data_IF_111473361570
#
_entry.id   IF_111473361570
#
_cell.length_a   1.000
_cell.length_b   1.000
_cell.length_c   1.000
_cell.angle_alpha   90.00
_cell.angle_beta   90.00
_cell.angle_gamma   90.00
#
_symmetry.space_group_name_H-M   'P 1'
#
loop_
_entity.id
_entity.type
_entity.pdbx_description
1 polymer ?
#
# COMPACT_ATOMS: atom_id res chain seq x y z
N UNK A 1 23.61 -6.65 -8.27
CA UNK A 1 24.13 -6.31 -6.94
C UNK A 1 23.52 -4.77 -6.29
N UNK A 2 22.42 -4.68 -6.55
CA UNK A 2 22.26 -3.19 -6.15
C UNK A 2 21.31 -3.58 -4.89
N UNK A 3 20.14 -4.83 -5.29
CA UNK A 3 19.54 -5.32 -4.21
C UNK A 3 20.83 -5.99 -2.96
N UNK A 4 21.52 -6.86 -3.18
CA UNK A 4 22.60 -7.40 -2.27
C UNK A 4 23.23 -5.85 -1.77
N UNK A 5 23.56 -4.98 -2.38
CA UNK A 5 24.22 -3.80 -1.45
C UNK A 5 22.68 -3.42 -0.58
N UNK A 6 21.54 -3.11 -1.05
CA UNK A 6 20.53 -2.90 0.20
C UNK A 6 19.95 -3.50 0.90
N UNK A 7 20.46 -5.02 0.97
CA UNK A 7 19.85 -6.28 2.11
C UNK A 7 20.89 -6.14 3.01
N UNK A 8 22.71 -5.83 2.44
CA UNK A 8 23.71 -5.86 2.76
C UNK A 8 23.44 -4.78 4.57
N UNK A 9 23.12 -3.32 4.05
CA UNK A 9 23.09 -2.20 4.21
C UNK A 9 21.68 -2.34 5.50
N UNK A 10 21.16 -3.05 5.14
CA UNK A 10 19.35 -3.17 5.87
C UNK A 10 20.42 -4.55 7.01
N UNK A 11 21.03 -5.32 6.90
CA UNK A 11 21.62 -6.12 7.64
C UNK A 11 22.10 -5.55 8.72
N UNK A 12 23.24 -4.35 8.53
CA UNK A 12 24.25 -3.99 9.21
C UNK A 12 23.28 -3.07 10.21
N UNK A 13 22.48 -2.27 9.85
CA UNK A 13 21.50 -1.55 10.24
C UNK A 13 20.70 -2.82 11.61
N UNK A 14 20.24 -3.77 11.45
CA UNK A 14 20.08 -5.03 12.30
C UNK A 14 20.78 -5.60 13.39
N UNK A 15 22.07 -5.27 12.71
CA UNK A 15 23.64 -5.70 14.02
C UNK A 15 23.60 -4.75 14.84
N UNK A 16 23.13 -3.34 15.07
CA UNK A 16 23.70 -2.64 15.70
C UNK A 16 21.69 -2.55 16.50
N UNK A 17 20.71 -2.56 15.76
CA UNK A 17 19.60 -2.29 16.73
C UNK A 17 18.92 -2.91 16.11
N UNK A 18 17.81 -4.06 17.18
CA UNK A 18 16.90 -4.92 17.31
C UNK A 18 15.60 -5.31 17.59
N UNK A 19 15.12 -3.89 17.54
CA UNK A 19 14.08 -3.69 18.26
C UNK A 19 12.90 -4.07 17.21
N UNK A 20 11.64 -3.71 17.64
CA UNK A 20 10.89 -4.17 16.30
C UNK A 20 9.92 -3.26 15.38
N UNK A 21 10.18 -1.62 16.10
CA UNK A 21 10.12 -0.60 14.97
C UNK A 21 11.44 -1.00 13.84
N UNK A 22 12.80 -1.05 14.28
CA UNK A 22 13.64 -0.87 13.59
C UNK A 22 13.35 -2.17 12.79
N UNK A 23 12.83 -3.71 13.20
CA UNK A 23 12.32 -4.69 11.91
C UNK A 23 11.15 -4.02 11.27
N UNK A 24 10.60 -3.59 11.50
CA UNK A 24 9.41 -3.48 10.66
C UNK A 24 9.27 -2.38 9.71
N UNK A 25 10.63 -1.40 10.17
CA UNK A 25 11.10 -0.33 9.05
C UNK A 25 12.21 -0.97 7.96
N UNK A 26 13.04 -1.68 8.26
CA UNK A 26 13.87 -2.79 7.40
C UNK A 26 12.70 -3.69 6.42
N UNK A 27 11.85 -4.03 7.12
CA UNK A 27 10.81 -4.80 6.06
C UNK A 27 10.22 -3.34 5.23
N UNK A 28 9.78 -2.85 5.58
CA UNK A 28 9.60 -0.91 4.99
C UNK A 28 10.53 -1.07 3.39
N UNK A 29 11.38 -0.83 4.03
CA UNK A 29 12.32 -0.16 2.88
C UNK A 29 13.09 -1.56 2.14
N UNK A 30 13.25 -2.72 2.61
CA UNK A 30 13.18 -3.88 1.98
C UNK A 30 11.87 -3.90 0.68
N UNK A 31 10.69 -3.62 1.36
CA UNK A 31 9.99 -4.09 0.12
C UNK A 31 9.60 -2.70 -0.61
N UNK A 32 9.87 -1.58 -0.56
CA UNK A 32 10.35 -0.56 -1.20
C UNK A 32 10.96 -0.29 -2.52
N UNK A 33 12.32 -1.41 -1.78
CA UNK A 33 13.46 -1.51 -2.60
C UNK A 33 13.78 -2.25 -3.68
N UNK A 34 12.99 -3.79 -3.60
CA UNK A 34 13.26 -4.82 -3.97
C UNK A 34 13.19 -4.89 -5.50
N UNK A 35 12.51 -3.84 -6.36
CA UNK A 35 12.41 -3.22 -7.56
C UNK A 35 13.30 -2.54 -8.50
N UNK A 36 14.46 -2.42 -7.22
CA UNK A 36 15.21 -0.99 -7.41
C UNK A 36 16.43 -1.55 -8.81
N UNK A 37 16.26 -2.67 -9.23
CA UNK A 37 17.12 -2.99 -10.18
C UNK A 37 16.23 -2.68 -11.93
N UNK A 38 14.99 -2.75 -11.77
CA UNK A 38 14.26 -2.25 -12.63
C UNK A 38 14.68 -1.07 -12.97
N UNK A 39 15.35 -0.02 -12.85
CA UNK A 39 15.42 1.35 -12.69
C UNK A 39 17.16 1.11 -13.70
N UNK A 40 18.13 0.31 -13.72
CA UNK A 40 18.75 -0.26 -14.57
C UNK A 40 18.16 -0.16 -15.90
N UNK A 41 17.23 -0.65 -16.17
CA UNK A 41 16.58 -1.17 -17.54
C UNK A 41 16.04 0.26 -18.15
N UNK A 42 15.90 1.31 -17.40
CA UNK A 42 15.80 2.88 -17.97
C UNK A 42 16.89 3.09 -18.60
N UNK A 43 17.88 3.28 -17.97
CA UNK A 43 19.52 3.75 -18.71
C UNK A 43 19.90 2.90 -19.93
N UNK A 44 19.95 1.69 -20.08
CA UNK A 44 20.32 1.03 -21.25
C UNK A 44 19.67 1.17 -22.54
N UNK A 45 20.12 1.02 -23.55
CA UNK A 45 19.83 0.82 -24.79
C UNK A 45 18.92 0.07 -25.52
N UNK A 46 18.99 -1.15 -24.68
CA UNK A 46 18.22 -2.83 -24.50
C UNK A 46 17.22 -2.62 -23.95
N UNK A 47 16.39 -1.69 -23.40
CA UNK A 47 15.35 -1.33 -22.19
C UNK A 47 14.13 -2.91 -22.53
N UNK A 48 13.62 -2.74 -23.54
CA UNK A 48 12.53 -3.45 -24.00
C UNK A 48 12.86 -5.36 -23.65
N UNK A 49 14.03 -5.16 -24.20
CA UNK A 49 14.39 -6.71 -23.95
C UNK A 49 14.30 -7.12 -22.58
N UNK A 50 15.44 -6.22 -21.95
CA UNK A 50 15.40 -6.21 -20.00
C UNK A 50 14.16 -6.22 -19.34
N UNK A 51 13.26 -4.96 -19.86
CA UNK A 51 11.73 -5.01 -18.79
C UNK A 51 11.06 -6.34 -19.78
N UNK A 52 10.78 -6.82 -20.47
CA UNK A 52 10.18 -8.10 -20.70
C UNK A 52 11.05 -9.47 -19.83
N UNK A 53 12.42 -9.30 -19.73
CA UNK A 53 12.75 -10.45 -19.04
C UNK A 53 12.96 -10.40 -17.52
N UNK A 54 12.97 -8.89 -17.43
CA UNK A 54 12.05 -8.56 -15.65
C UNK A 54 10.94 -8.81 -15.35
N UNK A 55 9.67 -8.69 -16.42
CA UNK A 55 8.53 -8.95 -16.59
C UNK A 55 8.04 -10.33 -15.99
N UNK A 56 8.69 -11.01 -17.35
CA UNK A 56 8.95 -12.88 -17.01
C UNK A 56 9.59 -13.39 -15.85
N UNK A 57 10.67 -13.35 -15.65
CA UNK A 57 11.56 -14.11 -14.58
C UNK A 57 11.02 -13.04 -12.98
N UNK A 58 10.70 -11.11 -12.80
CA UNK A 58 10.45 -10.88 -11.98
C UNK A 58 12.07 -10.09 -11.07
N UNK A 59 13.10 -10.97 -11.32
CA UNK A 59 14.07 -10.37 -11.01
C UNK A 59 15.22 -11.70 -10.83
N UNK A 60 16.82 -11.30 -10.90
CA UNK A 60 17.74 -12.03 -11.03
C UNK A 60 17.50 -13.26 -9.83
N UNK A 61 18.22 -14.37 -10.01
CA UNK A 61 18.62 -15.59 -8.31
C UNK A 61 18.78 -14.72 -7.16
N UNK A 62 20.12 -14.10 -7.55
CA UNK A 62 21.15 -13.52 -6.29
C UNK A 62 19.80 -11.92 -5.81
N UNK A 63 18.86 -11.55 -6.20
CA UNK A 63 18.28 -10.50 -5.58
C UNK A 63 16.93 -11.56 -4.80
N UNK A 64 16.84 -12.42 -5.49
CA UNK A 64 15.40 -12.98 -4.72
C UNK A 64 16.25 -14.10 -3.35
N UNK A 65 17.51 -14.80 -3.92
CA UNK A 65 18.16 -15.53 -2.70
C UNK A 65 18.16 -14.01 -1.44
N UNK A 66 18.51 -13.08 -1.91
CA UNK A 66 19.28 -11.96 -0.74
C UNK A 66 17.78 -11.37 0.19
N UNK A 67 16.85 -11.00 -0.61
CA UNK A 67 15.50 -10.77 -0.63
C UNK A 67 15.35 -11.99 1.16
N UNK A 68 15.48 -13.18 0.45
CA UNK A 68 14.77 -14.34 1.70
C UNK A 68 15.77 -14.32 2.29
N UNK A 69 16.98 -13.95 2.41
CA UNK A 69 17.57 -14.60 3.87
C UNK A 69 17.60 -12.96 4.74
N UNK A 70 17.01 -11.66 4.44
CA UNK A 70 16.46 -10.89 4.68
C UNK A 70 15.09 -11.24 5.72
N UNK A 71 14.49 -11.89 4.94
CA UNK A 71 13.16 -12.05 5.74
C UNK A 71 13.51 -13.08 6.48
N UNK A 72 13.83 -14.41 6.06
CA UNK A 72 14.21 -15.38 7.32
C UNK A 72 14.80 -14.78 8.73
N UNK A 73 15.71 -13.83 8.47
CA UNK A 73 16.40 -13.02 10.11
C UNK A 73 15.32 -12.11 10.35
N UNK A 74 14.71 -11.23 10.00
CA UNK A 74 13.55 -10.58 10.00
C UNK A 74 12.59 -11.32 10.82
N UNK A 75 12.10 -12.75 10.39
CA UNK A 75 10.99 -13.21 11.01
C UNK A 75 11.72 -14.30 11.88
N UNK A 76 12.68 -14.43 12.22
CA UNK A 76 12.85 -15.41 13.01
C UNK A 76 13.23 -14.08 14.57
N UNK A 77 14.05 -13.01 14.26
CA UNK A 77 14.10 -11.90 14.94
C UNK A 77 13.04 -11.66 15.65
N UNK A 78 11.95 -11.37 14.88
CA UNK A 78 10.09 -11.21 15.35
C UNK A 78 9.74 -12.65 16.08
N UNK A 79 10.10 -13.79 15.74
CA UNK A 79 9.63 -14.63 16.43
C UNK A 79 10.05 -15.17 17.58
N UNK A 80 11.47 -14.65 17.67
CA UNK A 80 11.89 -14.06 19.13
C UNK A 80 11.56 -13.88 19.87
N UNK A 81 11.17 -12.60 19.46
CA UNK A 81 10.39 -11.44 20.16
C UNK A 81 8.90 -11.64 20.91
N UNK A 82 8.24 -12.46 19.56
CA UNK A 82 6.96 -12.87 19.96
C UNK A 82 6.70 -13.94 21.20
N UNK A 83 7.97 -14.89 21.23
CA UNK A 83 8.14 -16.26 21.81
C UNK A 83 8.04 -15.38 23.32
N UNK A 84 9.16 -14.67 23.35
CA UNK A 84 9.29 -13.99 24.80
C UNK A 84 8.06 -13.33 25.64
N UNK A 85 6.90 -12.36 24.51
CA UNK A 85 6.24 -12.02 24.86
C UNK A 85 5.30 -13.49 25.75
N UNK A 86 4.75 -14.47 24.32
CA UNK A 86 4.29 -15.19 24.39
C UNK A 86 4.09 -15.93 25.77
N UNK A 87 5.39 -16.33 26.16
CA UNK A 87 5.81 -17.06 27.81
C UNK A 87 5.36 -16.25 28.86
N UNK A 88 5.35 -14.79 28.46
CA UNK A 88 5.51 -13.69 29.61
C UNK A 88 3.53 -13.31 29.36
N UNK A 89 2.78 -14.05 28.68
CA UNK A 89 1.78 -12.88 28.33
C UNK A 89 0.50 -13.49 29.47
N UNK A 90 -0.78 -12.51 28.91
CA UNK A 90 -1.99 -11.82 29.67
C UNK A 90 -2.81 -12.97 28.54
N UNK A 91 -4.10 -13.48 29.45
CA UNK A 91 -4.61 -14.56 29.08
C UNK A 91 -5.62 -13.99 27.50
N UNK A 92 -5.59 -12.85 27.53
CA UNK A 92 -6.36 -12.04 26.15
C UNK A 92 -5.54 -12.26 24.83
N UNK A 93 -4.28 -12.19 24.72
CA UNK A 93 -3.71 -12.51 24.03
C UNK A 93 -3.68 -13.97 23.14
N UNK A 94 -3.91 -14.42 23.85
CA UNK A 94 -4.26 -16.33 23.45
C UNK A 94 -5.22 -16.46 22.45
N UNK A 95 -6.42 -15.74 22.57
CA UNK A 95 -7.65 -15.56 22.04
C UNK A 95 -7.69 -14.89 20.84
N UNK A 96 -6.57 -14.13 20.86
CA UNK A 96 -5.95 -13.20 19.37
C UNK A 96 -5.11 -14.28 18.69
N UNK A 97 -4.70 -14.90 19.16
CA UNK A 97 -3.63 -15.79 18.40
C UNK A 97 -4.68 -17.03 17.69
N UNK A 98 -5.62 -17.55 18.27
CA UNK A 98 -6.46 -19.24 18.10
C UNK A 98 -7.08 -18.69 17.43
N UNK A 99 -7.86 -17.04 17.24
CA UNK A 99 -8.82 -16.26 16.49
C UNK A 99 -7.67 -16.17 15.08
N UNK A 100 -6.55 -16.10 14.86
CA UNK A 100 -5.26 -15.78 13.95
C UNK A 100 -5.38 -16.90 13.14
N UNK A 101 -5.15 -18.13 14.12
CA UNK A 101 -4.65 -19.37 13.84
C UNK A 101 -6.10 -20.16 12.43
N UNK A 102 -7.24 -19.73 13.15
CA UNK A 102 -8.46 -20.31 12.57
C UNK A 102 -8.93 -19.80 11.20
N UNK A 103 -8.16 -18.23 11.07
CA UNK A 103 -8.42 -17.45 9.86
C UNK A 103 -7.80 -18.53 8.81
N UNK A 104 -6.55 -18.53 9.26
CA UNK A 104 -5.28 -19.20 8.13
C UNK A 104 -5.60 -20.74 8.31
N UNK A 105 -5.75 -21.43 9.01
CA UNK A 105 -6.58 -22.98 9.03
C UNK A 105 -8.15 -22.82 8.02
N UNK A 106 -9.02 -21.58 8.25
CA UNK A 106 -9.87 -21.78 7.15
C UNK A 106 -9.95 -21.42 5.67
N UNK A 107 -8.45 -20.62 5.55
CA UNK A 107 -8.08 -20.27 4.32
C UNK A 107 -7.30 -21.74 3.66
N UNK A 108 -6.55 -22.45 4.39
CA UNK A 108 -5.76 -23.61 4.28
C UNK A 108 -6.46 -24.51 3.65
N UNK A 109 -7.59 -24.54 4.33
CA UNK A 109 -8.82 -25.98 4.10
C UNK A 109 -9.93 -25.44 2.95
N UNK A 110 -9.78 -24.45 2.75
CA UNK A 110 -10.14 -23.69 1.34
C UNK A 110 -9.68 -24.11 0.07
N UNK A 111 -8.00 -23.47 0.39
CA UNK A 111 -7.64 -23.81 -0.78
C UNK A 111 -7.18 -25.55 -0.83
N UNK A 112 -6.99 -26.01 -0.02
CA UNK A 112 -7.47 -28.28 -0.32
C UNK A 112 -8.40 -28.83 -0.46
N UNK A 113 -9.85 -27.84 -0.19
CA UNK A 113 -10.82 -28.52 -1.04
C UNK A 113 -11.20 -27.91 -2.04
N UNK A 114 -10.73 -26.91 -2.67
CA UNK A 114 -10.15 -26.03 -3.88
C UNK A 114 -9.44 -25.97 -4.82
N UNK A 115 -8.56 -27.62 -4.57
CA UNK A 115 -7.19 -27.56 -5.54
C UNK A 115 -7.22 -27.70 -6.80
N UNK A 116 -6.66 -27.21 -7.42
CA UNK A 116 -6.43 -27.20 -9.05
C UNK A 116 -4.96 -28.17 -9.47
N UNK A 117 -5.35 -29.00 -9.84
CA UNK A 117 -4.07 -29.78 -10.30
C UNK A 117 -3.27 -28.91 -11.46
N UNK A 118 -2.26 -28.43 -11.20
CA UNK A 118 -1.38 -28.01 -12.21
C UNK A 118 -1.69 -26.02 -11.86
N UNK A 119 -2.85 -25.97 -10.67
CA UNK A 119 -2.50 -24.09 -10.87
C UNK A 119 -1.43 -23.83 -9.86
N UNK A 120 -0.26 -23.55 -10.07
CA UNK A 120 0.95 -23.40 -9.46
C UNK A 120 0.51 -21.67 -8.75
N UNK A 121 0.10 -20.79 -9.64
CA UNK A 121 -0.36 -19.47 -8.93
C UNK A 121 -1.11 -19.89 -7.90
N UNK A 122 -2.48 -20.47 -8.06
CA UNK A 122 -3.14 -20.66 -6.60
C UNK A 122 -2.22 -20.52 -5.07
N UNK A 123 -1.45 -21.90 -5.61
CA UNK A 123 -0.34 -21.70 -4.55
C UNK A 123 0.41 -20.91 -3.38
N UNK A 124 1.03 -20.26 -4.81
CA UNK A 124 1.96 -19.18 -4.44
C UNK A 124 1.20 -17.45 -3.84
N UNK A 125 -0.53 -17.50 -4.23
CA UNK A 125 -0.72 -16.55 -3.96
C UNK A 125 -1.58 -16.79 -2.49
N UNK A 126 -1.96 -18.36 -2.05
CA UNK A 126 -1.99 -18.82 -0.37
C UNK A 126 -1.32 -18.75 0.41
N UNK A 127 0.04 -18.77 -0.38
CA UNK A 127 1.48 -19.18 0.58
C UNK A 127 1.75 -17.54 0.94
N UNK A 128 1.53 -16.64 -0.37
CA UNK A 128 1.98 -14.98 0.38
C UNK A 128 0.86 -14.84 1.05
N UNK A 129 -0.46 -14.96 1.17
CA UNK A 129 -1.45 -14.44 2.04
C UNK A 129 -1.29 -15.26 3.44
N UNK A 130 -1.16 -16.12 3.77
CA UNK A 130 -0.66 -16.87 4.92
C UNK A 130 0.45 -16.50 5.53
N UNK A 131 1.24 -16.24 4.73
CA UNK A 131 2.99 -15.75 5.27
C UNK A 131 3.04 -14.34 5.86
N UNK A 132 1.54 -13.54 5.39
CA UNK A 132 1.23 -11.98 5.49
C UNK A 132 0.62 -12.09 7.06
N UNK A 133 -0.01 -13.22 7.40
CA UNK A 133 -0.71 -13.76 8.86
C UNK A 133 0.13 -13.83 8.97
N UNK A 134 0.73 -15.02 9.28
CA UNK A 134 2.17 -15.43 10.13
C UNK A 134 2.93 -13.65 10.17
N UNK A 135 3.52 -13.07 9.67
CA UNK A 135 4.44 -11.70 9.65
C UNK A 135 3.51 -10.46 10.57
N UNK A 136 2.18 -10.81 10.14
CA UNK A 136 0.83 -10.00 11.36
C UNK A 136 0.86 -10.54 12.62
N UNK A 137 1.19 -11.92 12.84
CA UNK A 137 0.79 -12.01 14.41
C UNK A 137 1.91 -12.30 14.99
N UNK A 138 3.09 -12.41 14.22
CA UNK A 138 4.20 -12.32 14.99
C UNK A 138 4.86 -10.84 15.39
N UNK A 139 4.39 -9.67 14.16
CA UNK A 139 4.42 -8.45 14.60
C UNK A 139 3.44 -7.93 15.59
N UNK A 140 2.38 -8.15 15.59
CA UNK A 140 2.25 -7.98 16.78
C UNK A 140 1.88 -8.30 18.09
N UNK A 141 2.32 -9.87 18.37
CA UNK A 141 3.23 -10.21 19.75
C UNK A 141 4.57 -9.85 20.16
N UNK A 142 5.13 -9.52 19.14
CA UNK A 142 6.38 -8.62 19.16
C UNK A 142 5.84 -7.07 19.33
N UNK A 143 4.66 -6.45 19.05
CA UNK A 143 4.86 -4.92 19.49
C UNK A 143 4.12 -5.01 20.88
N UNK A 144 3.77 -5.89 22.15
CA UNK A 144 3.39 -6.46 22.82
C UNK A 144 4.29 -5.83 24.08
N UNK A 145 5.88 -5.72 24.06
CA UNK A 145 6.43 -4.99 24.96
C UNK A 145 6.74 -3.71 25.08
N UNK A 146 5.15 -2.94 24.19
CA UNK A 146 6.04 -1.91 24.03
C UNK A 146 5.84 -1.13 22.40
N UNK A 147 5.14 -0.61 22.07
CA UNK A 147 5.44 0.37 21.11
C UNK A 147 6.30 1.46 21.10
N UNK A 148 7.87 1.07 21.15
CA UNK A 148 8.40 2.45 20.93
C UNK A 148 8.10 3.90 20.47
N UNK A 149 7.48 4.56 20.78
CA UNK A 149 7.26 5.78 20.64
C UNK A 149 8.64 6.18 20.20
N UNK A 150 8.63 6.78 18.86
CA UNK A 150 9.96 7.49 18.21
C UNK A 150 10.05 8.75 18.79
N UNK A 151 11.74 9.20 19.81
CA UNK A 151 11.83 10.14 20.36
C UNK A 151 11.89 11.05 19.55
N UNK A 152 11.18 12.57 19.42
CA UNK A 152 11.04 13.56 19.18
C UNK A 152 12.50 13.81 18.06
N UNK A 153 13.69 13.75 18.84
CA UNK A 153 14.36 14.45 17.78
C UNK A 153 15.30 13.31 16.64
N UNK A 154 14.39 12.18 16.81
CA UNK A 154 14.51 11.29 15.69
C UNK A 154 13.72 11.46 14.83
N UNK A 155 12.59 11.92 14.69
CA UNK A 155 11.49 11.70 14.08
C UNK A 155 11.81 13.11 12.84
N UNK A 156 12.62 14.11 13.02
CA UNK A 156 13.19 14.76 12.08
C UNK A 156 14.18 14.28 11.55
N UNK A 157 15.19 13.62 12.06
CA UNK A 157 16.24 12.63 11.23
C UNK A 157 15.51 11.73 10.56
N UNK A 158 14.93 11.01 10.60
CA UNK A 158 14.31 9.88 10.04
C UNK A 158 13.19 10.74 9.04
N UNK A 159 12.47 11.58 9.07
CA UNK A 159 11.76 12.52 8.12
C UNK A 159 12.36 12.84 7.23
N UNK A 160 13.40 13.45 7.18
CA UNK A 160 14.51 14.01 6.45
C UNK A 160 14.69 12.92 5.59
N UNK A 161 15.52 11.67 5.97
CA UNK A 161 15.58 10.51 4.68
C UNK A 161 14.90 10.30 4.26
N UNK A 162 13.12 10.06 4.96
CA UNK A 162 12.02 9.74 4.26
C UNK A 162 11.77 10.14 3.24
N UNK A 163 12.46 11.65 3.36
CA UNK A 163 11.69 12.82 2.50
C UNK A 163 13.05 12.79 1.00
N UNK A 164 14.05 12.69 1.36
CA UNK A 164 15.52 12.41 0.53
C UNK A 164 14.99 10.87 -0.55
N UNK A 165 14.64 9.88 0.24
CA UNK A 165 14.28 8.60 -0.54
C UNK A 165 12.99 8.84 -1.30
N UNK A 166 11.32 9.57 -0.73
CA UNK A 166 10.72 10.32 -1.71
C UNK A 166 11.05 10.98 -2.82
N UNK A 167 11.71 11.85 -2.94
CA UNK A 167 12.35 12.98 -3.89
C UNK A 167 13.17 11.98 -5.00
N UNK A 168 14.00 11.21 -4.26
CA UNK A 168 14.81 9.89 -5.31
C UNK A 168 13.78 9.20 -6.24
N UNK A 169 12.92 8.68 -5.50
CA UNK A 169 11.62 7.90 -5.85
C UNK A 169 10.64 8.83 -6.95
N UNK A 170 10.07 9.80 -6.93
CA UNK A 170 9.61 10.76 -7.22
C UNK A 170 10.57 11.15 -8.65
N UNK A 171 12.01 11.23 -8.64
CA UNK A 171 12.73 11.66 -9.63
C UNK A 171 13.18 10.63 -11.06
N UNK A 172 12.82 9.47 -10.43
CA UNK A 172 12.56 8.22 -11.36
C UNK A 172 11.56 8.35 -11.86
N UNK A 173 10.26 8.58 -11.01
CA UNK A 173 9.23 8.74 -11.50
C UNK A 173 9.19 9.62 -12.87
N UNK A 174 9.70 10.67 -12.57
CA UNK A 174 9.47 12.25 -13.38
C UNK A 174 10.00 11.88 -14.58
N UNK A 175 11.57 10.93 -14.55
CA UNK A 175 12.26 10.34 -15.51
C UNK A 175 11.65 9.64 -16.41
N UNK A 176 10.69 8.57 -16.18
CA UNK A 176 10.23 7.68 -16.70
C UNK A 176 9.12 8.51 -17.83
N UNK A 177 8.64 9.23 -17.16
CA UNK A 177 6.98 10.02 -18.07
C UNK A 177 7.77 10.87 -19.24
N UNK A 178 8.88 11.15 -19.01
CA UNK A 178 9.66 12.73 -19.62
C UNK A 178 10.32 12.20 -20.89
N UNK A 179 10.76 10.83 -20.31
CA UNK A 179 11.75 10.35 -21.33
C UNK A 179 11.41 9.04 -22.41
N UNK A 180 9.63 8.97 -21.80
CA UNK A 180 8.54 7.95 -22.60
C UNK A 180 9.18 6.46 -22.22
N UNK A 181 10.44 6.24 -21.71
CA UNK A 181 10.44 5.26 -20.49
C UNK A 181 9.76 4.63 -19.74
N UNK A 182 8.42 4.71 -19.99
CA UNK A 182 7.85 3.81 -18.61
C UNK A 182 7.15 2.73 -18.81
N UNK A 183 7.33 2.14 -17.79
CA UNK A 183 6.80 0.00 -17.57
C UNK A 183 5.52 0.14 -18.04
N UNK A 184 4.78 0.93 -18.04
CA UNK A 184 3.20 0.59 -18.48
C UNK A 184 3.16 2.25 -19.49
N UNK A 185 2.60 1.95 -20.78
CA UNK A 185 2.06 2.49 -21.69
C UNK A 185 0.81 2.23 -21.98
N UNK A 186 -0.24 2.82 -22.68
CA UNK A 186 -1.19 1.90 -23.59
C UNK A 186 -1.55 3.36 -24.07
N UNK A 187 -2.48 2.68 -25.34
CA UNK A 187 -3.27 3.35 -26.54
C UNK A 187 -4.39 4.32 -25.75
N UNK A 188 -5.17 5.70 -25.55
CA UNK A 188 -6.13 6.07 -25.30
C UNK A 188 -7.16 5.99 -26.42
N UNK A 189 -8.40 5.81 -25.91
CA UNK A 189 -9.39 6.46 -27.75
C UNK A 189 -9.20 7.56 -28.30
N UNK A 190 -8.54 9.06 -27.46
CA UNK A 190 -8.13 10.15 -28.29
C UNK A 190 -6.96 9.37 -29.12
N UNK A 191 -6.36 8.61 -28.92
CA UNK A 191 -5.06 8.56 -29.84
C UNK A 191 -4.10 8.70 -29.15
N UNK A 192 -3.85 9.39 -27.96
CA UNK A 192 -2.71 9.70 -27.20
C UNK A 192 -1.86 8.21 -26.57
N UNK A 193 -0.95 8.41 -26.37
CA UNK A 193 -0.10 7.12 -25.49
C UNK A 193 0.03 8.13 -24.14
N UNK A 194 -0.32 7.26 -23.17
CA UNK A 194 -0.42 7.63 -22.36
C UNK A 194 1.40 6.33 -21.12
N UNK A 195 2.05 7.35 -20.94
CA UNK A 195 2.67 7.07 -20.30
C UNK A 195 2.87 7.01 -18.41
N UNK A 196 3.06 5.79 -18.22
CA UNK A 196 2.52 5.87 -16.51
C UNK A 196 4.13 5.50 -15.75
N UNK A 197 4.62 6.28 -14.88
CA UNK A 197 5.33 6.04 -13.59
C UNK A 197 5.39 4.65 -12.83
N UNK A 198 6.43 3.94 -13.12
CA UNK A 198 6.30 2.76 -12.06
C UNK A 198 7.54 2.87 -10.71
N UNK A 199 8.74 4.09 -11.12
CA UNK A 199 9.57 4.00 -10.63
C UNK A 199 10.40 2.75 -9.50
N UNK A 200 10.71 2.61 -8.51
CA UNK A 200 12.05 1.27 -7.90
C UNK A 200 10.90 0.23 -7.81
N UNK A 201 9.24 0.82 -7.91
CA UNK A 201 8.70 -0.21 -7.16
C UNK A 201 8.05 -1.16 -8.92
N UNK A 202 8.40 -0.88 -10.16
CA UNK A 202 8.20 -1.90 -11.14
C UNK A 202 6.79 -1.78 -11.79
N UNK A 203 6.11 -1.39 -10.81
CA UNK A 203 4.22 -1.60 -11.41
C UNK A 203 3.79 0.02 -10.90
N UNK A 204 2.83 0.68 -11.95
CA UNK A 204 2.28 2.12 -11.12
C UNK A 204 1.06 1.98 -10.17
N UNK A 205 0.50 0.77 -10.29
CA UNK A 205 -0.60 0.91 -9.06
C UNK A 205 0.17 0.13 -7.92
N UNK A 206 0.69 -0.10 -7.85
CA UNK A 206 1.90 -0.80 -6.30
C UNK A 206 2.48 0.46 -6.21
N UNK A 207 3.11 1.73 -6.65
CA UNK A 207 3.67 1.90 -6.36
C UNK A 207 2.58 3.44 -5.93
N UNK A 208 1.42 3.74 -6.47
CA UNK A 208 0.38 4.51 -5.82
C UNK A 208 -0.07 3.82 -4.64
N UNK A 209 -0.21 2.21 -4.31
CA UNK A 209 -0.99 1.87 -3.63
C UNK A 209 0.40 2.32 -2.26
N UNK A 210 1.81 2.19 -2.67
CA UNK A 210 3.05 2.28 -2.10
C UNK A 210 2.56 4.12 -1.17
N UNK A 211 2.42 4.84 -2.13
CA UNK A 211 2.59 6.36 -1.90
C UNK A 211 0.95 6.52 -1.20
N UNK A 212 0.13 6.40 -1.35
CA UNK A 212 -1.17 6.66 0.01
C UNK A 212 -0.73 5.50 1.03
N UNK A 213 -0.03 5.09 1.28
CA UNK A 213 0.10 4.46 2.75
C UNK A 213 1.31 5.62 3.29
N UNK A 214 2.28 5.91 2.49
CA UNK A 214 2.74 6.94 3.22
C UNK A 214 2.49 8.35 3.01
N UNK A 215 1.27 8.69 2.18
CA UNK A 215 0.41 9.72 2.33
C UNK A 215 -0.49 9.86 3.71
N UNK A 216 -0.78 8.63 4.25
CA UNK A 216 -1.58 8.56 5.36
C UNK A 216 -0.71 9.08 6.70
N UNK A 217 0.37 7.98 6.12
CA UNK A 217 1.12 7.97 7.47
C UNK A 217 1.91 9.59 7.32
N UNK A 218 2.28 10.88 6.29
CA UNK A 218 2.54 12.18 7.03
C UNK A 218 1.27 12.77 7.29
N UNK A 219 -0.02 12.65 6.87
CA UNK A 219 -0.97 12.94 7.16
C UNK A 219 -1.64 12.91 8.90
N UNK A 220 -1.47 11.61 9.19
CA UNK A 220 -1.21 11.74 10.49
C UNK A 220 0.11 12.41 10.93
N UNK A 221 0.96 12.30 11.02
CA UNK A 221 2.41 12.34 11.57
C UNK A 221 2.50 14.40 11.21
N UNK A 222 1.88 14.83 10.37
CA UNK A 222 1.60 16.32 10.47
C UNK A 222 0.92 17.02 11.95
N UNK A 223 -0.16 15.74 11.86
CA UNK A 223 -0.89 16.11 13.21
C UNK A 223 0.03 15.63 14.97
N UNK A 224 0.52 14.69 14.55
CA UNK A 224 1.39 14.07 15.50
C UNK A 224 2.48 15.21 16.19
N UNK A 225 3.07 15.64 15.21
CA UNK A 225 4.45 16.45 15.24
C UNK A 225 4.38 17.90 14.81
N UNK A 226 3.71 18.82 15.76
CA UNK A 226 3.20 20.14 15.38
C UNK A 226 4.43 21.14 14.99
N UNK A 227 5.47 20.42 15.77
CA UNK A 227 6.99 21.21 15.33
C UNK A 227 7.71 20.77 14.09
N UNK A 228 7.20 19.39 13.09
CA UNK A 228 7.80 18.96 11.97
C UNK A 228 6.68 19.44 11.24
N UNK A 229 5.83 19.80 11.30
CA UNK A 229 4.62 20.24 10.39
C UNK A 229 5.15 20.40 8.52
N UNK A 230 6.16 21.05 8.51
CA UNK A 230 6.36 21.45 7.06
C UNK A 230 7.40 20.06 6.33
N UNK A 231 7.75 19.45 7.68
CA UNK A 231 8.57 18.22 6.39
C UNK A 231 7.64 17.45 6.12
N UNK A 232 6.25 17.32 6.84
CA UNK A 232 5.02 16.34 6.79
C UNK A 232 4.47 16.64 5.61
N UNK A 233 4.35 18.08 5.49
CA UNK A 233 3.31 18.87 4.42
C UNK A 233 4.23 18.43 2.77
N UNK A 234 5.77 18.58 2.97
CA UNK A 234 6.70 17.93 2.04
C UNK A 234 6.06 16.91 1.54
N UNK A 235 6.28 16.18 2.25
CA UNK A 235 6.11 14.53 2.26
C UNK A 235 4.67 14.59 1.56
N UNK A 236 3.70 15.11 2.39
CA UNK A 236 2.49 14.82 1.25
C UNK A 236 2.18 15.53 -0.06
N UNK A 237 3.26 16.65 -0.38
CA UNK A 237 3.31 17.05 -1.71
C UNK A 237 4.30 15.98 -2.97
N UNK A 238 5.15 15.78 -1.84
CA UNK A 238 5.82 14.76 -3.04
C UNK A 238 5.34 13.47 -3.03
N UNK A 239 4.57 13.03 -2.23
CA UNK A 239 3.51 11.46 -2.21
C UNK A 239 2.32 11.91 -3.41
N UNK A 240 1.64 13.22 -3.05
CA UNK A 240 0.28 13.45 -4.55
C UNK A 240 1.11 13.51 -5.52
N UNK A 241 2.16 14.05 -6.11
CA UNK A 241 3.50 13.90 -7.01
C UNK A 241 3.46 12.74 -7.65
N UNK A 242 3.67 11.68 -6.74
CA UNK A 242 3.78 10.17 -7.01
C UNK A 242 2.58 9.49 -7.57
N UNK A 243 1.38 9.92 -6.87
CA UNK A 243 0.33 9.44 -7.34
C UNK A 243 0.04 9.88 -8.68
N UNK A 244 0.09 11.39 -8.82
CA UNK A 244 -0.12 11.60 -9.92
C UNK A 244 1.02 11.18 -11.09
N UNK A 245 1.43 11.09 -11.03
CA UNK A 245 2.61 10.20 -12.06
C UNK A 245 2.83 9.16 -12.41
N UNK A 246 2.18 8.22 -11.34
CA UNK A 246 2.02 6.82 -11.53
C UNK A 246 0.92 6.88 -12.45
N UNK A 247 -0.37 7.86 -12.40
CA UNK A 247 -1.69 7.72 -13.53
C UNK A 247 -2.51 6.94 -12.40
N UNK A 248 -2.62 5.88 -11.85
CA UNK A 248 -3.52 5.45 -10.95
C UNK A 248 -4.43 6.15 -10.48
N UNK A 249 -5.35 6.23 -10.91
CA UNK A 249 -6.83 7.16 -10.73
C UNK A 249 -7.52 6.16 -9.70
N UNK A 250 -7.44 4.87 -9.23
CA UNK A 250 -8.24 4.36 -8.75
C UNK A 250 -7.98 4.25 -7.01
N UNK A 251 -6.46 4.73 -7.25
CA UNK A 251 -5.68 4.73 -5.97
C UNK A 251 -5.90 6.43 -5.34
N UNK A 252 -5.81 7.47 -6.06
CA UNK A 252 -6.00 8.73 -5.95
C UNK A 252 -7.42 8.82 -5.38
N UNK A 253 -8.61 8.24 -5.62
CA UNK A 253 -9.60 8.36 -5.58
C UNK A 253 -10.08 7.48 -4.72
N UNK A 254 -9.77 6.40 -4.13
CA UNK A 254 -9.91 5.78 -3.09
C UNK A 254 -8.85 6.36 -1.93
N UNK A 255 -7.84 6.89 -2.04
CA UNK A 255 -7.16 7.55 -1.11
C UNK A 255 -8.03 8.92 -0.81
N UNK A 256 -8.98 9.85 -1.47
CA UNK A 256 -9.63 11.16 -1.60
C UNK A 256 -10.48 10.55 -1.02
N UNK A 257 -11.55 9.36 -1.13
CA UNK A 257 -12.76 8.94 -0.63
C UNK A 257 -12.44 8.80 1.37
N UNK A 258 -11.45 8.20 1.29
CA UNK A 258 -10.94 7.73 3.13
C UNK A 258 -10.41 8.61 3.41
N UNK A 259 -9.57 10.13 2.95
CA UNK A 259 -9.36 11.21 3.43
C UNK A 259 -10.52 12.50 3.82
N UNK A 260 -11.74 11.58 3.64
CA UNK A 260 -12.72 12.48 4.36
C UNK A 260 -13.32 11.98 5.83
N UNK A 261 -12.96 10.84 6.01
CA UNK A 261 -13.15 10.24 7.58
C UNK A 261 -12.37 10.55 8.76
N UNK A 262 -11.19 11.56 8.12
CA UNK A 262 -10.77 12.09 9.62
C UNK A 262 -11.17 13.28 10.04
N UNK A 263 -11.56 14.05 9.35
CA UNK A 263 -12.25 15.47 9.47
C UNK A 263 -13.76 15.26 9.85
N UNK A 264 -14.73 14.32 9.20
CA UNK A 264 -16.08 13.67 10.02
C UNK A 264 -15.71 13.25 11.10
N UNK A 265 -14.42 12.32 11.86
CA UNK A 265 -14.55 11.61 12.65
C UNK A 265 -13.80 12.33 14.14
N UNK A 266 -12.98 13.30 13.74
CA UNK A 266 -12.42 13.55 15.08
C UNK A 266 -12.54 15.47 14.84
N UNK A 267 -13.52 15.89 14.21
CA UNK A 267 -14.43 17.08 14.39
C UNK A 267 -13.46 19.11 14.29
N UNK A 268 -12.24 18.91 14.08
CA UNK A 268 -11.21 20.12 13.88
C UNK A 268 -10.72 19.98 12.54
N UNK A 269 -11.04 21.82 12.49
CA UNK A 269 -10.66 22.32 11.45
C UNK A 269 -9.53 22.08 10.28
N UNK A 270 -8.27 21.74 11.03
CA UNK A 270 -7.08 20.83 10.67
C UNK A 270 -6.72 19.76 9.91
N UNK A 271 -7.76 19.15 10.18
CA UNK A 271 -8.19 17.78 9.20
C UNK A 271 -8.56 17.82 7.26
N UNK A 272 -9.01 18.87 7.42
CA UNK A 272 -9.44 18.96 5.64
C UNK A 272 -8.08 19.13 4.86
N UNK A 273 -6.85 19.55 5.49
CA UNK A 273 -5.38 19.98 4.86
C UNK A 273 -4.97 18.90 4.09
N UNK A 274 -5.11 18.02 4.64
CA UNK A 274 -4.16 16.23 3.72
C UNK A 274 -5.76 16.30 2.20
N UNK A 275 -6.30 16.61 2.75
CA UNK A 275 -7.43 16.29 1.40
C UNK A 275 -7.49 17.37 0.20
N UNK A 276 -6.74 18.76 0.97
CA UNK A 276 -6.81 20.27 -0.10
C UNK A 276 -5.50 19.66 -0.48
N UNK A 277 -4.49 18.63 0.58
CA UNK A 277 -3.17 19.34 -0.05
C UNK A 277 -3.22 18.13 -1.52
N UNK A 278 -4.14 17.02 -1.23
CA UNK A 278 -3.66 16.15 -2.54
C UNK A 278 -4.15 16.97 -3.85
N UNK A 279 -5.62 17.68 -3.72
CA UNK A 279 -6.45 18.01 -4.86
C UNK A 279 -5.54 19.27 -5.19
N UNK A 280 -5.14 20.01 -4.53
CA UNK A 280 -4.63 20.86 -4.68
C UNK A 280 -2.94 21.27 -5.49
N UNK A 281 -2.56 19.65 -5.06
CA UNK A 281 -0.94 19.53 -5.64
C UNK A 281 -0.90 18.60 -7.14
N UNK A 282 -2.23 17.74 -7.31
CA UNK A 282 -2.61 16.96 -8.44
C UNK A 282 -3.11 18.73 -9.57
N UNK A 283 -3.89 19.04 -9.05
CA UNK A 283 -4.24 20.57 -9.68
C UNK A 283 -2.85 21.26 -9.98
N UNK A 284 -2.16 21.71 -9.00
CA UNK A 284 -1.29 22.44 -9.56
C UNK A 284 -0.39 21.97 -10.57
N UNK A 285 -0.15 20.55 -10.63
CA UNK A 285 0.95 20.25 -11.68
C UNK A 285 0.39 19.95 -12.49
N UNK A 286 -0.95 19.96 -12.94
CA UNK A 286 -1.98 19.81 -14.35
C UNK A 286 -1.94 21.60 -14.53
N UNK A 287 -2.27 22.03 -13.97
CA UNK A 287 -2.18 23.39 -14.48
C UNK A 287 -1.09 24.14 -14.82
N UNK A 288 0.39 24.23 -14.06
CA UNK A 288 1.32 24.58 -14.37
C UNK A 288 1.88 23.88 -15.92
N UNK A 289 2.04 22.45 -15.50
CA UNK A 289 2.18 21.64 -17.00
C UNK A 289 1.51 21.92 -17.65
N UNK A 290 -0.17 22.42 -17.90
CA UNK A 290 -0.75 22.94 -18.92
C UNK A 290 -0.24 24.34 -19.82
N UNK A 291 -0.05 25.07 -18.93
CA UNK A 291 1.08 26.76 -19.57
C UNK A 291 2.10 26.18 -20.10
N UNK A 292 2.95 25.22 -20.15
CA UNK A 292 4.43 24.66 -20.42
C UNK A 292 4.09 24.49 -22.07
N UNK A 293 4.61 25.17 -23.03
CA UNK A 293 4.29 24.99 -24.25
C UNK A 293 5.72 23.72 -24.94
N UNK A 294 5.47 22.57 -24.39
CA UNK A 294 6.59 21.41 -24.47
C UNK A 294 6.45 20.17 -24.73
N UNK A 295 6.56 19.60 -25.92
CA UNK A 295 6.00 18.03 -25.80
C UNK A 295 6.26 17.31 -24.94
N UNK A 296 7.55 17.06 -24.07
CA UNK A 296 7.66 16.25 -23.57
C UNK A 296 6.57 16.57 -22.06
N UNK A 297 6.44 18.07 -21.90
CA UNK A 297 5.15 18.09 -20.60
C UNK A 297 3.99 17.62 -20.97
N UNK A 298 3.63 17.81 -22.51
CA UNK A 298 2.13 17.21 -22.66
C UNK A 298 1.72 15.81 -21.93
N UNK A 299 2.50 14.81 -22.17
CA UNK A 299 2.56 13.83 -21.45
C UNK A 299 2.12 13.67 -20.17
N UNK A 300 3.05 14.46 -19.15
CA UNK A 300 2.42 14.96 -17.42
C UNK A 300 1.11 15.19 -17.85
N UNK A 301 0.41 16.47 -18.88
CA UNK A 301 -0.91 17.31 -18.50
C UNK A 301 -2.11 15.82 -19.37
N UNK A 302 -1.72 15.08 -19.61
CA UNK A 302 -2.09 13.78 -20.03
C UNK A 302 -3.05 13.16 -18.94
N UNK A 303 -1.37 12.75 -18.18
CA UNK A 303 -2.13 11.73 -16.75
C UNK A 303 -3.23 12.68 -16.00
N UNK A 304 -2.74 13.95 -15.47
CA UNK A 304 -3.72 15.22 -15.03
C UNK A 304 -5.48 15.22 -15.89
N UNK A 305 -5.11 15.53 -17.00
CA UNK A 305 -6.37 15.56 -17.70
C UNK A 305 -7.07 13.88 -17.30
N UNK A 306 -6.97 12.75 -17.22
CA UNK A 306 -7.43 11.42 -16.79
C UNK A 306 -7.78 11.41 -15.62
N UNK A 307 -7.07 12.57 -14.41
CA UNK A 307 -7.68 12.67 -13.64
C UNK A 307 -8.83 13.51 -13.05
N UNK A 308 -8.99 14.35 -14.03
CA UNK A 308 -9.70 15.37 -13.82
C UNK A 308 -11.56 14.91 -14.91
N UNK A 309 -11.33 14.51 -15.86
CA UNK A 309 -12.42 13.56 -16.44
C UNK A 309 -12.57 12.30 -15.95
N UNK A 310 -12.31 11.51 -15.04
CA UNK A 310 -12.73 9.97 -14.64
C UNK A 310 -14.06 10.20 -13.73
N UNK A 311 -14.20 11.03 -12.67
CA UNK A 311 -15.56 11.17 -12.02
C UNK A 311 -16.49 11.22 -13.36
N UNK A 312 -16.51 12.36 -14.23
CA UNK A 312 -17.66 12.21 -15.19
C UNK A 312 -17.73 11.26 -16.17
N UNK A 313 -16.98 10.17 -16.73
CA UNK A 313 -16.87 9.48 -17.48
C UNK A 313 -17.80 8.10 -16.59
N UNK A 314 -17.26 8.50 -15.53
CA UNK A 314 -17.90 7.11 -14.81
C UNK A 314 -19.17 7.16 -13.90
N UNK A 315 -19.53 8.71 -14.38
CA UNK A 315 -20.99 8.64 -13.98
C UNK A 315 -21.61 8.61 -15.60
N UNK A 316 -21.09 9.13 -16.63
CA UNK A 316 -21.42 8.47 -17.85
C UNK A 316 -21.85 7.02 -17.83
N UNK A 317 -20.83 5.89 -17.77
CA UNK A 317 -21.00 4.54 -17.32
C UNK A 317 -22.13 4.36 -16.66
N UNK A 318 -22.09 4.89 -15.53
CA UNK A 318 -23.24 4.53 -14.53
C UNK A 318 -24.42 4.70 -15.05
N UNK A 319 -24.72 6.12 -16.20
CA UNK A 319 -26.30 6.27 -17.13
C UNK A 319 -26.31 5.31 -17.92
N UNK A 320 -25.50 5.35 -18.53
CA UNK A 320 -25.33 4.55 -19.52
C UNK A 320 -25.88 2.70 -19.11
N UNK A 321 -25.27 2.21 -18.24
CA UNK A 321 -25.51 1.10 -17.52
C UNK A 321 -27.62 1.34 -16.94
N UNK A 322 -27.90 2.01 -16.64
CA UNK A 322 -28.64 1.91 -15.93
C UNK A 322 -29.95 2.58 -16.77
N UNK A 323 -29.81 2.62 -18.49
CA UNK A 323 -30.35 2.68 -19.66
C UNK A 323 -31.04 4.61 -19.56
N UNK A 324 -30.15 5.14 -18.89
CA UNK A 324 -30.25 6.80 -18.86
C UNK A 324 -29.14 7.03 -20.20
N UNK A 325 -30.06 8.01 -21.29
CA UNK A 325 -29.01 8.71 -22.42
C UNK A 325 -28.02 9.42 -21.30
N UNK A 326 -26.88 9.01 -21.80
CA UNK A 326 -25.60 10.18 -21.38
C UNK A 326 -25.21 10.77 -22.83
N UNK A 327 -25.16 11.88 -22.11
CA UNK A 327 -24.73 13.33 -22.92
C UNK A 327 -23.20 12.95 -23.68
N UNK A 328 -22.56 11.97 -22.92
CA UNK A 328 -21.17 12.08 -23.36
C UNK A 328 -20.94 10.25 -23.90
N UNK A 329 -20.07 10.36 -24.72
CA UNK A 329 -19.30 8.52 -24.98
C UNK A 329 -19.09 8.36 -24.17
N UNK A 330 -19.27 7.15 -23.93
CA UNK A 330 -18.46 5.95 -22.51
C UNK A 330 -16.89 6.18 -23.27
N UNK A 331 -16.36 6.23 -22.89
CA UNK A 331 -14.86 5.88 -22.80
C UNK A 331 -14.12 4.34 -22.84
N UNK A 332 -13.87 4.04 -23.52
CA UNK A 332 -13.75 2.56 -23.82
C UNK A 332 -12.95 1.97 -22.35
N UNK A 333 -11.97 2.93 -22.11
CA UNK A 333 -10.85 2.69 -20.93
C UNK A 333 -11.52 2.48 -19.64
N UNK A 334 -12.80 3.49 -19.68
CA UNK A 334 -13.41 3.32 -18.08
C UNK A 334 -14.50 1.52 -18.24
N UNK A 335 -15.22 1.80 -19.38
CA UNK A 335 -15.94 0.33 -19.26
C UNK A 335 -14.76 -1.03 -18.93
N UNK A 336 -13.55 -0.84 -19.47
CA UNK A 336 -12.68 -1.82 -19.95
C UNK A 336 -12.09 -2.00 -18.23
N UNK A 337 -11.92 -1.17 -17.81
CA UNK A 337 -11.19 -1.03 -16.38
C UNK A 337 -12.75 -1.15 -15.45
N UNK A 338 -13.80 -1.32 -15.76
CA UNK A 338 -15.19 -1.54 -14.87
C UNK A 338 -15.03 -2.95 -15.07
N UNK A 339 -15.76 -3.11 -15.94
CA UNK A 339 -16.02 -4.90 -17.09
C UNK A 339 -15.26 -5.57 -16.70
N UNK A 340 -13.81 -5.47 -16.59
CA UNK A 340 -12.60 -6.03 -16.34
C UNK A 340 -12.03 -6.35 -15.13
N UNK A 341 -12.63 -5.94 -14.29
CA UNK A 341 -12.44 -6.33 -12.93
C UNK A 341 -13.30 -6.99 -12.04
N UNK A 342 -14.75 -6.61 -12.58
CA UNK A 342 -15.85 -7.36 -12.17
C UNK A 342 -16.90 -8.27 -12.93
N UNK A 343 -16.88 -8.00 -13.84
CA UNK A 343 -17.99 -8.58 -14.91
C UNK A 343 -17.69 -9.32 -15.80
N UNK A 344 -16.33 -9.17 -16.38
CA UNK A 344 -15.81 -10.27 -17.95
C UNK A 344 -15.21 -11.44 -17.35
N UNK A 345 -15.42 -12.57 -18.44
CA UNK A 345 -14.29 -13.43 -18.53
C UNK A 345 -12.81 -13.42 -17.49
N UNK A 346 -12.27 -12.33 -18.04
CA UNK A 346 -11.00 -11.97 -17.01
C UNK A 346 -11.05 -11.26 -15.94
N UNK A 347 -12.39 -11.21 -15.15
CA UNK A 347 -12.51 -10.56 -13.56
C UNK A 347 -11.77 -10.48 -13.29
N UNK A 348 -10.89 -9.69 -12.81
CA UNK A 348 -9.47 -9.61 -11.38
C UNK A 348 -9.28 -9.28 -10.41
N UNK A 349 -10.95 -8.80 -10.13
CA UNK A 349 -10.54 -8.42 -8.33
C UNK A 349 -10.65 -9.20 -7.40
N UNK A 350 -9.47 -9.08 -6.81
CA UNK A 350 -9.40 -9.83 -5.65
C UNK A 350 -9.72 -10.58 -4.66
N UNK A 351 -11.11 -10.64 -4.28
CA UNK A 351 -12.06 -10.86 -3.63
C UNK A 351 -12.46 -12.30 -4.90
N UNK A 352 -12.51 -11.91 -6.01
CA UNK A 352 -12.86 -12.75 -7.16
C UNK A 352 -12.28 -13.91 -7.43
N UNK A 353 -10.40 -13.85 -7.08
CA UNK A 353 -9.89 -14.20 -7.07
C UNK A 353 -9.54 -15.40 -6.24
N UNK A 354 -9.85 -14.45 -4.59
CA UNK A 354 -9.38 -15.35 -3.83
C UNK A 354 -10.90 -16.35 -3.69
N UNK A 355 -11.53 -16.10 -4.26
CA UNK A 355 -13.22 -16.87 -4.46
C UNK A 355 -12.20 -18.04 -4.86
N UNK A 356 -12.10 -17.85 -6.74
CA UNK A 356 -11.47 -18.77 -7.02
C UNK A 356 -10.49 -19.66 -6.72
N UNK A 357 -9.95 -18.86 -5.97
CA UNK A 357 -8.54 -20.00 -5.20
C UNK A 357 -8.54 -20.93 -4.21
N UNK A 358 -9.78 -20.44 -2.81
CA UNK A 358 -10.00 -21.38 -1.82
C UNK A 358 -11.81 -21.35 -1.66
N UNK A 359 -12.60 -20.98 -2.24
CA UNK A 359 -13.60 -21.14 -2.27
C UNK A 359 -14.56 -20.48 -1.24
N UNK A 360 -15.69 -20.54 -1.11
CA UNK A 360 -16.52 -19.41 -0.01
C UNK A 360 -16.12 -20.29 1.28
N UNK A 361 -15.12 -21.20 1.74
CA UNK A 361 -14.50 -21.54 3.08
C UNK A 361 -13.27 -20.97 3.41
N UNK A 362 -12.59 -20.16 2.45
CA UNK A 362 -11.38 -19.56 2.76
C UNK A 362 -11.54 -17.85 1.85
N UNK A 363 -12.49 -17.89 1.62
CA UNK A 363 -13.09 -15.95 1.27
C UNK A 363 -13.97 -16.11 2.55
N UNK A 364 -14.67 -16.90 3.05
CA UNK A 364 -15.57 -16.56 4.38
C UNK A 364 -14.77 -16.38 5.27
N UNK A 365 -13.27 -17.26 5.86
CA UNK A 365 -12.45 -16.97 6.94
C UNK A 365 -11.76 -15.93 6.54
N UNK A 366 -11.23 -15.10 5.46
CA UNK A 366 -10.76 -13.53 5.40
C UNK A 366 -11.56 -12.50 5.76
N UNK A 367 -13.16 -12.66 5.62
CA UNK A 367 -13.86 -11.85 5.41
C UNK A 367 -14.46 -11.97 7.19
N UNK A 368 -14.42 -12.99 7.72
CA UNK A 368 -15.02 -12.47 9.12
C UNK A 368 -13.29 -12.39 9.82
N UNK A 369 -12.29 -12.34 9.39
CA UNK A 369 -10.91 -12.09 9.96
C UNK A 369 -10.98 -10.17 9.65
N UNK A 370 -11.20 -9.72 8.31
CA UNK A 370 -11.29 -8.38 8.04
C UNK A 370 -12.41 -8.06 9.21
N UNK A 371 -13.40 -8.37 9.25
CA UNK A 371 -14.74 -7.89 9.55
C UNK A 371 -14.09 -7.71 11.24
N UNK A 372 -13.31 -8.51 12.13
CA UNK A 372 -12.90 -9.03 13.51
C UNK A 372 -12.11 -7.94 13.48
N UNK A 373 -11.47 -7.19 12.62
CA UNK A 373 -10.25 -6.19 12.83
C UNK A 373 -11.23 -4.90 12.58
N UNK A 374 -12.01 -4.60 11.98
CA UNK A 374 -12.65 -3.54 11.84
C UNK A 374 -13.53 -3.41 12.91
N UNK A 375 -14.01 -4.39 13.73
CA UNK A 375 -15.13 -4.26 14.84
C UNK A 375 -14.06 -3.76 16.04
N UNK A 376 -13.21 -4.18 16.20
CA UNK A 376 -11.91 -3.87 16.81
C UNK A 376 -10.88 -2.17 16.58
N UNK A 377 -10.85 -2.29 15.64
CA UNK A 377 -10.63 -0.56 15.67
C UNK A 377 -11.73 0.42 15.47
N UNK A 378 -12.69 0.38 15.39
CA UNK A 378 -14.31 0.75 15.82
C UNK A 378 -13.83 0.91 17.32
N UNK A 379 -13.80 0.12 18.37
CA UNK A 379 -13.81 -0.24 19.44
C UNK A 379 -12.85 0.62 19.95
N UNK A 380 -11.67 0.52 19.51
CA UNK A 380 -10.61 1.57 19.98
C UNK A 380 -10.54 2.45 19.58
N UNK A 381 -11.30 2.97 18.35
CA UNK A 381 -11.74 4.39 18.33
C UNK A 381 -13.10 4.88 19.50
N UNK A 382 -13.57 4.46 19.47
CA UNK A 382 -15.16 4.73 20.50
C UNK A 382 -14.50 4.77 22.10
N UNK A 383 -13.31 3.94 22.33
CA UNK A 383 -12.75 4.07 23.38
C UNK A 383 -11.74 5.31 23.87
N UNK A 384 -11.01 5.50 22.81
CA UNK A 384 -10.40 6.64 22.69
C UNK A 384 -10.13 7.59 21.35
N UNK A 385 -11.07 8.02 21.13
CA UNK A 385 -11.56 9.02 20.06
C UNK A 385 -9.79 9.99 19.89
N UNK A 386 -8.89 9.81 19.22
CA UNK A 386 -7.80 10.33 18.36
C UNK A 386 -7.38 10.21 17.16
N UNK A 387 -6.44 11.42 16.89
CA UNK A 387 -6.22 11.52 15.68
C UNK A 387 -5.20 9.86 14.90
N UNK A 388 -4.81 9.11 16.59
CA UNK A 388 -3.71 8.10 15.41
C UNK A 388 -4.97 6.83 15.73
N UNK A 389 -6.07 6.76 16.31
CA UNK A 389 -7.07 5.85 16.46
C UNK A 389 -8.03 5.82 15.16
N UNK A 390 -8.17 6.99 14.49
CA UNK A 390 -8.63 7.48 13.47
C UNK A 390 -7.89 7.26 11.62
N UNK A 391 -6.54 7.62 11.98
CA UNK A 391 -5.94 7.81 10.71
C UNK A 391 -5.01 5.38 10.48
N UNK A 392 -5.37 5.20 12.12
CA UNK A 392 -5.55 3.52 11.87
C UNK A 392 -6.67 2.97 11.09
N UNK A 393 -7.65 3.23 11.66
CA UNK A 393 -8.83 3.08 11.32
C UNK A 393 -8.93 2.88 9.54
N UNK A 394 -8.66 4.22 9.12
CA UNK A 394 -8.47 5.09 7.76
C UNK A 394 -7.50 4.10 6.90
N UNK A 395 -6.23 3.53 7.48
CA UNK A 395 -5.63 2.65 7.11
C UNK A 395 -6.44 0.99 6.73
N UNK A 396 -6.67 0.66 7.90
CA UNK A 396 -7.34 -0.30 7.58
C UNK A 396 -8.11 -0.82 6.59
N UNK A 397 -8.87 0.28 6.36
CA UNK A 397 -10.36 0.04 5.68
C UNK A 397 -9.72 0.58 3.91
N UNK A 398 -8.23 1.01 3.92
CA UNK A 398 -7.96 1.94 2.77
C UNK A 398 -6.84 -0.07 2.52
N UNK A 399 -6.10 -1.05 3.18
CA UNK A 399 -6.15 -2.08 3.15
C UNK A 399 -7.01 -3.08 2.62
N UNK A 400 -8.19 -2.80 3.33
CA UNK A 400 -9.05 -3.61 3.22
C UNK A 400 -9.94 -3.70 1.76
N UNK A 401 -10.24 -2.16 1.18
CA UNK A 401 -10.76 -2.14 0.04
C UNK A 401 -9.83 -2.28 -0.86
N UNK A 402 -8.35 -1.99 -1.01
CA UNK A 402 -7.41 -2.18 -1.86
C UNK A 402 -7.42 -3.54 -1.74
N UNK A 403 -7.14 -4.69 -0.98
CA UNK A 403 -7.26 -6.10 -0.89
C UNK A 403 -8.51 -6.55 -1.71
N UNK A 404 -9.66 -5.91 -1.48
CA UNK A 404 -11.38 -6.31 -2.55
C UNK A 404 -11.05 -6.30 -4.16
N UNK A 405 -10.98 -5.54 -4.30
CA UNK A 405 -10.40 -4.41 -5.50
C UNK A 405 -9.09 -5.10 -6.27
N UNK A 406 -7.95 -5.00 -5.72
CA UNK A 406 -6.41 -5.30 -6.41
C UNK A 406 -6.81 -6.60 -6.71
N UNK A 407 -6.35 -7.01 -8.27
CA UNK A 407 -5.97 -8.51 -8.04
C UNK A 407 -4.58 -9.08 -7.00
N UNK A 408 -4.41 -10.24 -7.02
CA UNK A 408 -3.87 -10.51 -5.85
C UNK A 408 -1.87 -10.64 -6.34
N UNK A 409 -1.65 -9.72 -5.70
CA UNK A 409 0.07 -9.30 -6.21
C UNK A 409 0.96 -9.58 -4.87
N UNK A 410 1.37 -11.14 -5.18
CA UNK A 410 2.20 -11.87 -3.86
C UNK A 410 2.91 -10.87 -3.08
N UNK A 411 4.09 -10.19 -4.02
CA UNK A 411 5.03 -9.11 -3.32
C UNK A 411 5.25 -7.79 -4.13
N UNK A 412 5.57 -6.45 -3.19
CA UNK A 412 5.49 -6.50 -1.91
C UNK A 412 3.91 -6.01 -1.39
N UNK A 413 2.74 -6.45 -1.82
CA UNK A 413 1.95 -5.82 -1.55
C UNK A 413 1.14 -5.96 -0.18
N UNK A 414 1.57 -7.48 -0.28
CA UNK A 414 0.72 -8.02 0.94
C UNK A 414 2.18 -8.27 2.12
N UNK A 415 3.13 -7.81 2.20
CA UNK A 415 4.15 -7.20 2.80
C UNK A 415 3.54 -5.90 3.53
N UNK A 416 3.39 -4.93 2.84
CA UNK A 416 2.99 -3.87 2.46
C UNK A 416 1.73 -3.48 4.05
N UNK A 417 0.33 -4.42 3.64
CA UNK A 417 -0.43 -4.33 4.26
C UNK A 417 -0.33 -5.07 5.63
N UNK A 418 0.70 -6.18 5.86
CA UNK A 418 0.98 -6.19 6.99
C UNK A 418 2.14 -5.51 8.11
N UNK A 419 2.65 -4.79 7.55
CA UNK A 419 3.19 -4.33 8.07
C UNK A 419 1.93 -2.90 8.50
N UNK A 420 1.22 -2.82 7.92
CA UNK A 420 0.53 -1.96 8.25
C UNK A 420 -0.66 -2.31 9.33
N UNK A 421 -0.94 -3.27 9.19
CA UNK A 421 -1.94 -4.16 9.98
C UNK A 421 -0.93 -4.30 11.15
N UNK A 422 -0.21 -4.89 11.53
CA UNK A 422 0.82 -5.13 12.78
C UNK A 422 0.55 -3.35 13.74
N UNK A 423 1.44 -2.25 12.90
CA UNK A 423 0.79 -1.02 13.77
C UNK A 423 0.02 -0.37 14.30
N UNK A 424 -1.45 -1.06 13.48
CA UNK A 424 -2.57 -0.62 13.71
C UNK A 424 -2.65 -1.98 14.67
N UNK A 425 -2.56 -2.90 14.72
CA UNK A 425 -3.34 -3.90 15.97
C UNK A 425 -2.33 -3.38 17.29
N UNK A 426 -0.91 -3.17 16.76
CA UNK A 426 -0.21 -3.38 17.95
C UNK A 426 -0.55 -1.67 18.88
N UNK A 427 -1.09 -0.46 18.34
CA UNK A 427 -1.67 0.70 18.79
C UNK A 427 -2.97 0.46 18.88
N UNK A 428 -4.44 -0.61 18.84
CA UNK A 428 -5.46 -0.74 19.26
C UNK A 428 -5.22 -1.68 20.72
N UNK A 429 -4.04 -2.71 20.50
CA UNK A 429 -4.05 -3.53 21.84
C UNK A 429 -3.28 -2.30 23.17
N UNK A 430 -2.88 -1.63 23.04
CA UNK A 430 -2.53 -0.66 24.27
C UNK A 430 -3.40 -0.02 24.75
N UNK A 431 -4.49 0.81 23.41
CA UNK A 431 -5.70 1.47 24.00
C UNK A 431 -6.80 0.23 24.60
N UNK A 432 -6.81 -0.55 24.45
CA UNK A 432 -7.94 -1.74 25.08
C UNK A 432 -7.79 -2.16 25.98
N UNK A 433 -5.96 -2.75 26.59
CA UNK A 433 -5.41 -3.08 27.92
C UNK A 433 -5.10 -2.09 28.06
N UNK A 434 -5.52 -0.85 28.25
CA UNK A 434 -4.81 0.57 29.22
C UNK A 434 -5.88 0.23 30.83
N UNK A 435 -5.23 -0.51 31.74
CA UNK A 435 -6.72 -0.13 33.10
C UNK A 435 -6.90 1.10 32.71
N UNK A 436 -8.35 1.40 32.77
CA UNK A 436 -9.80 2.38 32.63
C UNK A 436 -8.66 3.48 33.68
N UNK A 437 -7.97 4.64 32.87
CA UNK A 437 -7.53 5.61 33.42
C UNK A 437 -8.73 6.28 33.17
N UNK A 438 -9.47 6.46 34.39
CA UNK A 438 -11.06 7.35 34.74
C UNK A 438 -10.20 8.70 33.99
N UNK A 439 -10.99 9.50 33.31
CA UNK A 439 -10.63 10.54 32.73
C UNK A 439 -12.12 11.02 33.23
N UNK A 440 -11.39 11.79 34.35
CA UNK A 440 -12.34 13.24 34.58
C UNK A 440 -12.16 14.62 33.54
#
# INVERSE_FOLDING_TARGET
>A
MVNVLIVLGLSLVLLRKRDVVTLLFVLFVCGTFHFSFAVIALTTNDASSLLIDLHNEGGGLLARLSTLILLVIVFSLLGRHAYETYVSGRAGEKKDIVFALLVMGGLLLGYLLNYRTGDLLQLKNIVSIETMFVLVMLGYLATATGVPSLQPGKVYAWGLVGLLILGFIDGIALYEVLTRHAWASFLESSGAIVYRAASVLFNPNLYAFWASLVYLGCAYGMQAYKQYQWMFLLGMVLVATAIYLSGSRSAGYLLMALLFLPPVLIRERLQWLPLLVLLLTMLSIYSGVACLDYASWQEIALLGERFIAAPIHLVNYIFQYIGIPAEVVVLKEIAVSIEGRFVGEYSDAGWLVLHQDVGWTGLGAVILGGSLLVVRGIGAYLAHPSPASVYALVLLLYCLITGFVTRLQIFPVWLFIGLVLIICMGYWRQLLTAPDKVVR
#
